data_IF_857848114625
#
_entry.id   IF_857848114625
#
_cell.length_a   1.000
_cell.length_b   1.000
_cell.length_c   1.000
_cell.angle_alpha   90.00
_cell.angle_beta   90.00
_cell.angle_gamma   90.00
#
_symmetry.space_group_name_H-M   'P 1'
#
loop_
_entity.id
_entity.type
_entity.pdbx_description
1 polymer ?
#
# COMPACT_ATOMS: atom_id res chain seq x y z
N UNK A 1 1.97 -3.19 11.95
CA UNK A 1 2.24 -1.74 11.91
C UNK A 1 3.41 -1.41 12.14
N UNK A 2 4.60 -1.68 11.72
CA UNK A 2 6.11 -1.20 12.51
C UNK A 2 6.74 -1.83 11.11
N UNK A 3 6.64 -1.96 9.60
CA UNK A 3 6.99 -2.25 8.78
C UNK A 3 7.28 -1.52 7.99
N UNK A 4 6.75 0.18 7.76
CA UNK A 4 6.65 1.36 7.22
C UNK A 4 7.95 2.27 7.72
N UNK A 5 8.19 2.11 9.45
CA UNK A 5 9.57 2.74 9.32
C UNK A 5 10.72 2.48 9.85
N UNK A 6 10.48 1.07 9.60
CA UNK A 6 11.88 0.49 9.44
C UNK A 6 12.69 -0.38 8.56
N UNK A 7 11.35 -0.41 7.37
CA UNK A 7 11.93 -1.59 5.99
C UNK A 7 11.91 -0.49 4.47
N UNK A 8 13.74 -0.50 4.12
CA UNK A 8 13.96 0.29 2.83
C UNK A 8 13.45 -0.82 1.84
N UNK A 9 12.87 -2.02 1.83
CA UNK A 9 12.99 -3.04 0.92
C UNK A 9 11.70 -3.80 1.66
N UNK A 10 11.11 -4.63 0.78
CA UNK A 10 10.29 -5.79 1.52
C UNK A 10 9.85 -6.87 -0.05
N UNK A 11 9.22 -7.82 0.96
CA UNK A 11 9.07 -9.18 -0.21
C UNK A 11 7.52 -8.83 -0.29
N UNK A 12 6.76 -9.39 -1.24
CA UNK A 12 5.12 -9.69 -1.44
C UNK A 12 4.93 -10.86 -1.40
N UNK A 13 4.15 -11.25 -0.37
CA UNK A 13 3.83 -12.60 -0.78
C UNK A 13 2.22 -12.68 -1.71
N UNK A 14 2.21 -13.71 -2.17
CA UNK A 14 0.76 -13.42 -2.86
C UNK A 14 0.27 -14.82 -3.30
N UNK A 15 -1.54 -15.32 -3.51
CA UNK A 15 -1.40 -16.59 -4.42
C UNK A 15 -3.19 -16.61 -3.31
N UNK A 16 -3.54 -17.92 -3.22
CA UNK A 16 -4.38 -19.25 -3.06
C UNK A 16 -3.87 -19.05 -1.23
N UNK A 17 -4.70 -19.10 -0.20
CA UNK A 17 -4.47 -20.18 0.97
C UNK A 17 -4.48 -21.39 0.44
N UNK A 18 -3.71 -22.33 1.34
CA UNK A 18 -3.62 -23.97 1.29
C UNK A 18 -3.28 -24.47 -0.45
N UNK A 19 -3.51 -23.67 -1.32
CA UNK A 19 -3.05 -24.05 -2.53
C UNK A 19 -2.07 -23.68 -3.14
N UNK A 20 -1.68 -22.23 -3.22
CA UNK A 20 -0.34 -21.94 -3.97
C UNK A 20 0.44 -20.59 -3.55
N UNK A 21 1.07 -20.40 -3.33
CA UNK A 21 1.72 -18.96 -2.93
C UNK A 21 2.88 -18.98 -3.89
N UNK A 22 3.16 -17.60 -4.17
CA UNK A 22 4.12 -16.85 -5.01
C UNK A 22 5.05 -15.33 -4.36
N UNK A 23 6.13 -15.25 -3.89
CA UNK A 23 6.92 -14.92 -3.58
C UNK A 23 7.32 -13.33 -4.61
N UNK A 24 7.68 -12.25 -4.33
CA UNK A 24 8.14 -11.15 -5.30
C UNK A 24 9.68 -11.34 -5.07
N UNK A 25 10.44 -10.86 -6.15
CA UNK A 25 11.82 -10.30 -5.64
C UNK A 25 11.99 -8.98 -4.30
N UNK A 26 12.99 -8.32 -3.93
CA UNK A 26 13.03 -7.43 -3.02
C UNK A 26 12.60 -6.49 -3.35
N UNK A 27 11.42 -5.57 -3.21
CA UNK A 27 11.10 -4.36 -4.00
C UNK A 27 11.03 -3.17 -2.93
N UNK A 28 11.05 -1.80 -3.44
CA UNK A 28 11.06 -1.10 -3.05
C UNK A 28 9.59 -0.77 -2.21
N UNK A 29 9.96 -0.12 -0.78
CA UNK A 29 8.40 -0.24 0.15
C UNK A 29 7.50 0.36 -0.41
N UNK A 30 7.24 1.52 -1.42
CA UNK A 30 6.37 2.35 -2.07
C UNK A 30 5.63 1.19 -3.07
N UNK A 31 6.41 0.43 -4.09
CA UNK A 31 5.83 -0.49 -5.08
C UNK A 31 5.10 -1.41 -4.17
N UNK A 32 6.45 -2.03 -3.49
CA UNK A 32 6.04 -3.28 -2.69
C UNK A 32 4.58 -3.51 -1.87
N UNK A 33 4.07 -1.60 -1.25
CA UNK A 33 2.73 -1.77 -0.58
C UNK A 33 2.02 -1.34 -1.82
N UNK A 34 2.28 -0.77 -2.61
CA UNK A 34 1.05 -0.28 -4.10
C UNK A 34 0.25 -1.40 -3.87
N UNK A 35 1.72 -2.60 -4.70
CA UNK A 35 1.17 -4.25 -5.33
C UNK A 35 0.29 -4.81 -4.32
N UNK A 36 0.65 -4.87 -2.89
CA UNK A 36 0.02 -5.77 -2.18
C UNK A 36 -0.88 -4.69 -1.59
N UNK A 37 -1.34 -3.63 -1.43
CA UNK A 37 -2.59 -2.76 -1.14
C UNK A 37 -3.69 -3.06 -2.21
N UNK A 38 -3.30 -3.02 -3.43
CA UNK A 38 -3.89 -3.28 -4.64
C UNK A 38 -4.88 -4.50 -4.30
N UNK A 39 -3.66 -5.52 -4.19
CA UNK A 39 -4.64 -7.04 -4.53
C UNK A 39 -5.67 -6.91 -3.74
N UNK A 40 -5.58 -6.08 -2.36
CA UNK A 40 -6.77 -5.90 -1.10
C UNK A 40 -7.68 -5.30 -1.45
N UNK A 41 -7.62 -4.19 -3.02
CA UNK A 41 -8.63 -3.44 -2.80
C UNK A 41 -8.91 -1.79 -2.00
N UNK A 42 -7.83 -2.06 -0.70
CA UNK A 42 -7.61 -1.08 -0.05
C UNK A 42 -6.42 -0.19 -0.17
N UNK A 43 -6.83 0.67 0.02
CA UNK A 43 -5.91 2.27 0.23
C UNK A 43 -5.49 2.69 1.99
N UNK A 44 -4.75 3.26 1.67
CA UNK A 44 -4.11 4.10 2.72
C UNK A 44 -3.96 5.62 2.93
N UNK A 45 -3.52 6.16 3.46
CA UNK A 45 -3.28 7.51 3.43
C UNK A 45 -2.55 7.89 4.89
N UNK A 46 -1.62 8.77 4.78
CA UNK A 46 -0.96 9.36 6.27
C UNK A 46 -1.65 10.44 6.45
N UNK A 47 -1.83 10.30 8.22
CA UNK A 47 -2.19 11.27 9.14
C UNK A 47 -1.38 12.33 9.08
N UNK A 48 -2.05 13.64 9.10
CA UNK A 48 -1.16 14.72 9.05
C UNK A 48 -0.27 15.42 10.42
N UNK A 49 -0.86 14.71 11.16
CA UNK A 49 -0.84 15.26 12.96
C UNK A 49 0.36 13.97 13.44
N UNK A 50 0.13 12.50 13.07
CA UNK A 50 0.28 11.26 13.66
C UNK A 50 1.78 10.82 12.84
N UNK A 51 1.63 10.86 11.32
CA UNK A 51 2.18 10.51 10.58
C UNK A 51 1.59 9.06 10.20
N UNK A 52 0.48 8.81 10.98
CA UNK A 52 0.41 7.11 10.90
C UNK A 52 -0.38 7.05 9.71
N UNK A 53 0.12 5.64 8.88
CA UNK A 53 -1.20 5.35 8.13
C UNK A 53 -2.51 4.92 8.82
N UNK A 54 -3.60 5.66 7.98
CA UNK A 54 -4.73 5.00 7.93
C UNK A 54 -5.17 4.42 7.09
N UNK A 55 -6.26 3.44 7.09
CA UNK A 55 -7.14 2.92 5.97
C UNK A 55 -8.26 3.93 5.53
N UNK A 56 -8.24 4.07 4.06
CA UNK A 56 -9.42 4.78 3.87
C UNK A 56 -10.81 4.18 3.69
N UNK A 57 -11.67 4.56 4.17
CA UNK A 57 -13.09 4.56 4.04
C UNK A 57 -13.09 3.54 2.46
N UNK A 58 -14.01 2.13 2.21
CA UNK A 58 -14.15 2.03 0.95
C UNK A 58 -14.77 2.35 -0.10
N UNK A 59 -14.66 3.62 -1.07
CA UNK A 59 -15.57 3.92 -1.62
C UNK A 59 -15.72 6.03 -1.39
N UNK A 60 -15.27 5.25 -0.58
CA UNK A 60 -15.02 7.31 -0.07
C UNK A 60 -14.63 8.41 -0.84
N UNK A 61 -14.40 9.19 -1.19
CA UNK A 61 -13.73 10.01 -2.44
C UNK A 61 -12.34 9.83 -2.62
N UNK A 62 -11.63 10.20 -0.95
CA UNK A 62 -10.07 9.78 -1.47
C UNK A 62 -9.79 8.19 -1.90
N UNK A 63 -10.29 7.47 -1.30
CA UNK A 63 -10.47 5.90 -1.72
C UNK A 63 -10.25 5.63 -3.02
N UNK A 64 -11.48 6.59 -3.80
CA UNK A 64 -11.59 6.20 -5.19
C UNK A 64 -10.55 6.69 -6.06
N UNK A 65 -10.37 8.19 -5.73
CA UNK A 65 -8.97 9.17 -6.38
C UNK A 65 -7.81 7.99 -6.32
N UNK A 66 -7.76 7.62 -5.03
CA UNK A 66 -6.40 7.07 -4.95
C UNK A 66 -6.26 5.30 -6.16
N UNK A 67 -7.55 5.23 -6.24
CA UNK A 67 -7.67 3.64 -7.25
C UNK A 67 -7.65 4.31 -8.63
N UNK A 68 -8.36 5.17 -8.43
CA UNK A 68 -8.28 6.02 -10.27
C UNK A 68 -6.57 6.34 -10.65
N UNK A 69 -5.73 6.82 -9.35
CA UNK A 69 -4.31 6.99 -10.43
C UNK A 69 -3.38 5.94 -9.58
N UNK A 70 -3.79 4.65 -9.73
CA UNK A 70 -2.95 3.50 -9.12
C UNK A 70 -2.39 3.98 -7.36
N UNK A 71 -2.47 4.37 -6.68
CA UNK A 71 -1.68 4.86 -5.66
C UNK A 71 -3.08 3.98 -4.57
N UNK A 72 -2.33 3.20 -4.23
CA UNK A 72 -3.10 2.32 -2.96
C UNK A 72 -2.13 2.35 -1.66
N UNK A 73 -0.88 3.12 -1.80
CA UNK A 73 -0.58 3.20 -0.07
C UNK A 73 -0.22 4.91 0.23
N UNK A 74 0.40 5.75 -0.50
CA UNK A 74 -0.07 6.75 -0.29
C UNK A 74 0.37 7.87 -1.18
N UNK A 75 -0.32 9.20 -2.02
CA UNK A 75 -0.18 9.85 -2.52
C UNK A 75 0.87 10.51 -2.88
N UNK A 76 2.02 10.48 -3.77
CA UNK A 76 3.33 11.14 -3.36
C UNK A 76 2.82 13.04 -3.36
N UNK A 77 3.93 13.17 -2.58
CA UNK A 77 3.37 15.07 -2.37
C UNK A 77 4.07 15.15 -4.00
N UNK A 78 3.21 16.34 -4.36
CA UNK A 78 3.74 17.24 -5.86
C UNK A 78 5.32 16.96 -5.70
N UNK A 79 5.84 16.15 -6.64
CA UNK A 79 7.58 16.24 -6.82
C UNK A 79 7.61 17.99 -7.04
N UNK A 80 8.55 18.31 -6.05
CA UNK A 80 9.17 19.87 -5.80
C UNK A 80 9.95 20.22 -6.89
#
# INVERSE_FOLDING_TARGET
VVQDFTANRLMVFLGEPSRRGEASSPLQLREGMNSFLASLEVTFRRDPQTGRPRVNKEGSKLDRYQKEIGEYYYIPAEAS
#
